data_IF_108413402251
#
_entry.id   IF_108413402251
#
_cell.length_a   1.000
_cell.length_b   1.000
_cell.length_c   1.000
_cell.angle_alpha   90.00
_cell.angle_beta   90.00
_cell.angle_gamma   90.00
#
_symmetry.space_group_name_H-M   'P 1'
#
loop_
_entity.id
_entity.type
_entity.pdbx_description
1 polymer ?
#
# COMPACT_ATOMS: atom_id res chain seq x y z
N UNK A 1 0.94 44.78 -34.39
CA UNK A 1 0.50 43.58 -33.74
C UNK A 1 1.10 42.69 -32.67
N UNK A 2 2.46 42.95 -32.29
CA UNK A 2 3.92 42.43 -31.91
C UNK A 2 3.70 42.35 -30.54
N UNK A 3 2.90 42.62 -29.56
CA UNK A 3 2.90 42.20 -28.15
C UNK A 3 1.74 41.41 -27.65
N UNK A 4 1.30 40.65 -28.26
CA UNK A 4 0.32 39.27 -27.99
C UNK A 4 0.32 38.42 -28.15
N UNK A 5 1.71 37.76 -28.94
CA UNK A 5 1.96 36.34 -29.12
C UNK A 5 3.14 35.88 -28.80
N UNK A 6 2.92 35.20 -27.77
CA UNK A 6 4.29 34.91 -26.70
C UNK A 6 4.86 33.66 -27.38
N UNK A 7 4.41 32.76 -28.42
CA UNK A 7 5.10 31.64 -29.65
C UNK A 7 3.72 30.43 -30.40
N UNK A 8 4.69 30.71 -31.40
CA UNK A 8 4.00 29.61 -32.48
C UNK A 8 4.19 28.42 -33.27
N UNK A 9 3.38 27.20 -32.33
CA UNK A 9 3.68 25.90 -33.00
C UNK A 9 3.66 25.31 -34.57
N UNK A 10 4.36 25.02 -35.52
CA UNK A 10 4.41 24.79 -36.51
C UNK A 10 3.96 23.31 -37.01
N UNK A 11 3.26 23.16 -37.82
CA UNK A 11 3.53 21.74 -38.60
C UNK A 11 4.78 21.41 -39.13
N UNK A 12 4.93 20.20 -39.06
CA UNK A 12 6.63 19.90 -39.91
C UNK A 12 6.72 20.48 -41.25
N UNK A 13 6.18 20.31 -41.99
CA UNK A 13 6.02 20.87 -43.63
C UNK A 13 5.93 22.29 -43.63
N UNK A 14 5.32 23.44 -42.26
CA UNK A 14 5.89 24.60 -42.58
C UNK A 14 6.18 25.39 -42.06
N UNK A 15 7.46 24.29 -41.62
CA UNK A 15 8.63 24.83 -40.71
C UNK A 15 10.23 25.70 -41.86
N UNK A 16 10.01 24.70 -42.96
CA UNK A 16 10.75 24.60 -43.86
C UNK A 16 10.12 25.58 -45.38
N UNK A 17 9.25 25.98 -44.79
CA UNK A 17 8.80 26.93 -46.00
C UNK A 17 9.09 28.70 -45.54
N UNK A 18 9.10 29.36 -46.71
CA UNK A 18 9.85 30.54 -46.83
C UNK A 18 8.80 31.80 -46.69
N UNK A 19 9.04 33.04 -46.55
CA UNK A 19 8.17 34.03 -46.93
C UNK A 19 8.42 34.80 -48.37
N UNK A 20 7.66 35.36 -49.11
CA UNK A 20 7.59 35.82 -50.38
C UNK A 20 9.41 36.84 -50.43
N UNK A 21 9.96 36.97 -49.53
CA UNK A 21 10.99 37.70 -49.56
C UNK A 21 12.39 36.58 -49.30
N UNK A 22 11.58 35.16 -49.48
CA UNK A 22 12.95 34.42 -49.46
C UNK A 22 13.31 34.18 -48.09
N UNK A 23 12.78 34.55 -46.90
CA UNK A 23 13.44 34.59 -45.32
C UNK A 23 12.09 33.02 -45.17
N UNK A 24 13.06 32.75 -44.10
CA UNK A 24 12.63 30.93 -43.57
C UNK A 24 11.49 31.36 -42.40
N UNK A 25 10.74 30.83 -42.75
CA UNK A 25 9.20 30.90 -41.50
C UNK A 25 10.03 30.95 -39.75
N UNK A 26 10.62 30.42 -39.85
CA UNK A 26 11.49 30.25 -38.75
C UNK A 26 12.15 31.27 -38.24
N UNK A 27 12.82 31.61 -39.17
CA UNK A 27 13.78 33.01 -38.83
C UNK A 27 12.77 34.10 -38.40
N UNK A 28 12.03 34.27 -39.57
CA UNK A 28 10.80 35.14 -39.70
C UNK A 28 10.31 35.69 -37.91
N UNK A 29 10.07 34.37 -37.60
CA UNK A 29 9.22 34.62 -36.65
C UNK A 29 10.15 34.68 -35.22
N UNK A 30 11.52 34.45 -35.26
CA UNK A 30 12.37 34.36 -34.17
C UNK A 30 12.56 36.10 -33.99
N UNK A 31 12.80 36.39 -35.21
CA UNK A 31 13.36 37.88 -35.54
C UNK A 31 12.75 38.81 -35.01
N UNK A 32 10.85 38.35 -34.38
CA UNK A 32 9.76 39.18 -34.06
C UNK A 32 9.97 39.00 -32.33
N UNK A 33 10.78 38.07 -31.97
CA UNK A 33 11.32 37.95 -30.15
C UNK A 33 9.91 36.53 -30.21
N UNK A 34 9.23 36.14 -31.29
CA UNK A 34 8.35 35.14 -30.75
C UNK A 34 8.73 33.49 -31.17
N UNK A 35 8.40 32.84 -29.58
CA UNK A 35 9.08 31.47 -29.71
C UNK A 35 8.45 30.65 -30.62
N UNK A 36 9.32 29.97 -31.18
CA UNK A 36 9.01 28.87 -32.46
C UNK A 36 8.99 27.19 -31.75
N UNK A 37 7.82 26.57 -31.90
CA UNK A 37 7.58 24.77 -31.15
C UNK A 37 7.26 24.28 -32.93
N UNK A 38 7.25 23.22 -32.48
CA UNK A 38 6.95 22.11 -33.64
C UNK A 38 5.90 20.81 -32.87
N UNK A 39 4.61 20.41 -33.74
CA UNK A 39 3.12 19.60 -33.63
C UNK A 39 3.93 18.48 -35.08
N UNK A 40 4.57 17.29 -34.58
CA UNK A 40 4.73 16.19 -35.79
C UNK A 40 3.44 15.01 -36.21
N UNK A 41 2.76 15.08 -36.85
CA UNK A 41 1.72 13.87 -37.06
C UNK A 41 2.14 12.75 -36.87
N UNK A 42 1.74 11.69 -37.16
CA UNK A 42 1.38 10.04 -36.74
C UNK A 42 2.56 9.34 -38.16
N UNK A 43 3.43 10.15 -38.18
CA UNK A 43 4.30 9.15 -39.50
C UNK A 43 5.68 9.08 -38.49
N UNK A 44 6.48 7.86 -39.07
CA UNK A 44 8.02 7.88 -38.74
C UNK A 44 8.65 8.62 -39.10
N UNK A 45 9.76 9.60 -38.27
CA UNK A 45 10.89 10.72 -38.68
C UNK A 45 11.79 9.97 -38.62
N UNK A 46 13.14 10.92 -38.62
CA UNK A 46 14.30 10.92 -38.72
C UNK A 46 14.82 12.36 -38.64
N UNK A 47 15.85 12.82 -37.83
CA UNK A 47 16.13 14.41 -38.41
C UNK A 47 15.69 15.41 -38.33
N UNK A 48 14.66 15.66 -37.40
CA UNK A 48 13.45 16.95 -37.43
C UNK A 48 14.28 17.99 -37.11
N UNK A 49 15.31 18.24 -36.35
CA UNK A 49 16.52 19.40 -35.95
C UNK A 49 17.48 19.24 -36.52
N UNK A 50 18.58 20.37 -37.20
CA UNK A 50 19.77 20.13 -37.33
C UNK A 50 20.60 21.74 -37.37
N UNK A 51 19.60 22.60 -36.40
CA UNK A 51 20.28 23.81 -36.63
C UNK A 51 20.04 24.77 -35.05
N UNK A 52 21.33 25.23 -35.41
CA UNK A 52 21.71 25.92 -34.02
C UNK A 52 20.98 26.83 -32.89
N UNK A 53 20.05 26.59 -32.08
CA UNK A 53 19.01 27.45 -31.86
C UNK A 53 18.37 27.16 -30.22
N UNK A 54 17.03 27.72 -30.34
CA UNK A 54 16.40 27.43 -29.03
C UNK A 54 15.04 26.58 -29.56
N UNK A 55 14.95 25.95 -29.47
CA UNK A 55 13.05 25.06 -29.64
C UNK A 55 12.49 24.50 -28.76
N UNK A 56 11.17 24.95 -28.36
CA UNK A 56 10.22 24.40 -27.33
C UNK A 56 9.44 23.79 -28.02
N UNK A 57 8.48 22.86 -27.18
CA UNK A 57 7.66 22.35 -27.48
C UNK A 57 7.55 21.64 -28.53
N UNK A 58 8.22 20.69 -28.58
CA UNK A 58 8.36 19.04 -29.70
C UNK A 58 7.21 18.42 -29.09
N UNK A 59 6.26 17.68 -30.00
CA UNK A 59 5.11 16.74 -29.76
C UNK A 59 5.24 15.80 -30.75
N UNK A 60 5.43 14.91 -30.70
CA UNK A 60 5.64 13.73 -31.37
C UNK A 60 4.58 12.50 -31.29
N UNK A 61 4.29 11.97 -32.58
CA UNK A 61 2.44 10.92 -32.57
C UNK A 61 3.27 9.49 -32.56
N UNK A 62 2.63 8.59 -32.26
CA UNK A 62 2.82 7.21 -31.89
C UNK A 62 3.37 6.30 -33.20
N UNK A 63 4.66 6.12 -33.68
CA UNK A 63 5.27 5.89 -34.13
C UNK A 63 6.70 5.48 -33.94
N UNK A 64 7.75 4.82 -34.67
CA UNK A 64 9.24 4.95 -34.55
C UNK A 64 9.99 5.59 -35.12
N UNK A 65 10.89 6.25 -34.30
CA UNK A 65 11.82 7.57 -34.15
C UNK A 65 13.03 6.98 -33.77
N UNK A 66 14.08 7.78 -35.30
CA UNK A 66 15.29 7.88 -34.54
C UNK A 66 15.45 9.03 -34.61
N UNK A 67 17.00 9.39 -33.84
CA UNK A 67 17.40 10.58 -33.98
C UNK A 67 16.99 12.29 -34.36
N UNK A 68 15.81 12.18 -33.80
CA UNK A 68 15.25 13.40 -33.51
C UNK A 68 15.96 14.82 -33.53
N UNK A 69 16.73 14.71 -32.67
CA UNK A 69 17.56 15.83 -32.43
C UNK A 69 18.80 15.39 -32.55
N UNK A 70 19.91 16.43 -33.56
CA UNK A 70 21.15 16.26 -33.96
C UNK A 70 21.48 17.76 -33.35
N UNK A 71 21.38 18.55 -32.67
CA UNK A 71 21.72 19.97 -32.56
C UNK A 71 23.23 19.96 -31.32
N UNK A 72 23.38 21.45 -31.11
CA UNK A 72 24.19 21.91 -30.07
C UNK A 72 23.26 23.41 -28.94
N UNK A 73 21.97 23.44 -29.57
CA UNK A 73 21.16 24.43 -29.01
C UNK A 73 20.61 24.46 -27.68
N UNK A 74 19.31 25.13 -27.40
CA UNK A 74 18.58 24.58 -25.90
C UNK A 74 17.40 24.26 -26.93
N UNK A 75 17.12 22.91 -26.19
CA UNK A 75 15.61 22.13 -26.33
C UNK A 75 14.96 22.46 -25.24
N UNK A 76 13.32 22.90 -24.94
CA UNK A 76 12.46 22.86 -23.85
C UNK A 76 11.14 22.08 -24.34
N UNK A 77 11.18 21.28 -23.95
CA UNK A 77 9.70 20.24 -23.56
C UNK A 77 9.09 19.56 -24.85
N UNK A 78 9.72 18.28 -24.49
CA UNK A 78 9.50 16.72 -25.66
C UNK A 78 8.80 16.27 -25.28
N UNK A 79 7.65 16.06 -25.83
CA UNK A 79 6.26 15.06 -25.60
C UNK A 79 6.09 14.08 -27.01
N UNK A 80 7.06 12.60 -26.29
CA UNK A 80 7.18 11.93 -27.38
C UNK A 80 5.48 10.62 -27.00
N UNK A 81 5.25 10.33 -28.32
CA UNK A 81 3.84 9.53 -27.77
C UNK A 81 4.26 7.96 -27.42
N UNK A 82 3.35 6.59 -28.17
CA UNK A 82 3.43 5.85 -27.96
C UNK A 82 4.60 4.73 -29.03
N UNK A 83 5.70 4.62 -28.97
CA UNK A 83 6.14 3.40 -29.88
C UNK A 83 7.60 3.16 -29.58
N UNK A 84 8.80 2.30 -29.83
CA UNK A 84 10.15 2.05 -30.00
C UNK A 84 10.67 3.23 -30.68
N UNK A 85 11.85 3.66 -29.63
CA UNK A 85 12.71 4.61 -30.08
C UNK A 85 13.70 4.66 -29.66
N UNK A 86 15.15 5.07 -30.51
CA UNK A 86 16.49 4.63 -30.53
C UNK A 86 16.91 6.32 -30.44
N UNK A 87 18.14 6.33 -29.93
CA UNK A 87 18.46 7.44 -30.37
C UNK A 87 18.17 9.34 -30.26
N UNK A 88 17.16 9.16 -29.59
CA UNK A 88 15.88 10.25 -30.01
C UNK A 88 16.53 11.52 -29.68
N UNK A 89 18.00 11.54 -28.89
CA UNK A 89 18.97 12.99 -28.75
C UNK A 89 20.11 12.78 -28.80
N UNK A 90 21.02 13.06 -30.02
CA UNK A 90 22.29 13.03 -30.14
C UNK A 90 23.07 14.37 -30.58
N UNK A 91 22.97 15.09 -29.03
CA UNK A 91 23.13 16.29 -28.65
C UNK A 91 24.75 16.84 -28.24
N UNK A 92 25.16 17.89 -28.10
CA UNK A 92 26.15 18.47 -27.27
C UNK A 92 25.32 19.88 -26.11
N UNK A 93 23.96 20.18 -26.40
CA UNK A 93 23.55 21.38 -26.02
C UNK A 93 22.99 20.89 -24.82
N UNK A 94 21.59 21.79 -24.29
CA UNK A 94 21.05 22.02 -22.95
C UNK A 94 19.33 21.34 -23.41
N UNK A 95 19.09 20.26 -22.40
CA UNK A 95 17.54 19.59 -22.81
C UNK A 95 16.58 19.64 -21.49
N UNK A 96 15.92 20.47 -21.82
CA UNK A 96 14.92 20.84 -20.78
C UNK A 96 13.92 19.92 -21.06
N UNK A 97 13.19 19.10 -20.17
CA UNK A 97 11.96 18.67 -19.75
C UNK A 97 11.12 17.38 -21.28
N UNK A 98 11.73 16.37 -21.11
CA UNK A 98 11.85 15.13 -21.56
C UNK A 98 10.56 14.65 -21.07
N UNK A 99 9.40 14.22 -21.69
CA UNK A 99 8.26 13.01 -21.32
C UNK A 99 7.69 12.25 -22.28
N UNK A 100 7.85 11.12 -21.96
CA UNK A 100 7.86 10.22 -22.72
C UNK A 100 6.96 8.83 -22.21
N UNK A 101 6.20 8.64 -23.20
CA UNK A 101 4.89 7.61 -23.21
C UNK A 101 4.95 5.92 -23.16
N UNK A 102 4.41 5.46 -23.78
CA UNK A 102 4.40 3.70 -23.36
C UNK A 102 5.27 2.86 -24.32
N UNK A 103 6.47 2.93 -24.30
CA UNK A 103 6.56 1.58 -25.01
C UNK A 103 8.44 1.30 -24.45
N UNK A 104 9.29 -0.19 -25.61
CA UNK A 104 10.66 -0.14 -25.34
C UNK A 104 11.43 1.06 -25.85
N UNK A 105 12.82 1.02 -25.18
CA UNK A 105 13.48 2.33 -25.43
C UNK A 105 14.86 1.51 -25.51
N UNK A 106 15.92 1.98 -26.46
CA UNK A 106 16.96 1.61 -26.26
C UNK A 106 18.18 3.11 -26.83
N UNK A 107 19.07 3.63 -25.95
CA UNK A 107 19.56 5.14 -26.09
C UNK A 107 18.68 6.00 -26.64
N UNK A 108 18.29 6.41 -25.49
CA UNK A 108 17.35 7.70 -25.55
C UNK A 108 18.02 9.11 -25.98
N UNK A 109 19.37 8.72 -25.16
CA UNK A 109 19.84 9.82 -25.18
C UNK A 109 21.57 9.37 -25.40
N UNK A 110 21.88 9.83 -25.97
CA UNK A 110 23.47 10.12 -26.55
C UNK A 110 24.16 11.44 -26.45
N UNK A 111 24.60 11.66 -24.98
CA UNK A 111 24.83 13.07 -25.24
C UNK A 111 26.49 13.26 -24.72
N UNK A 112 26.46 14.65 -24.47
CA UNK A 112 27.64 14.79 -23.58
C UNK A 112 27.20 16.54 -23.09
N UNK A 113 26.16 16.90 -23.11
CA UNK A 113 25.29 18.30 -22.74
C UNK A 113 24.89 18.13 -21.55
N UNK A 114 24.03 19.07 -21.13
CA UNK A 114 22.86 19.03 -19.36
C UNK A 114 21.53 18.56 -20.06
N UNK A 115 20.94 17.92 -19.36
CA UNK A 115 19.52 17.59 -19.59
C UNK A 115 18.50 17.43 -18.27
N UNK A 116 17.88 17.85 -18.18
CA UNK A 116 17.16 18.38 -17.07
C UNK A 116 15.35 17.75 -17.44
N UNK A 117 15.07 16.96 -16.40
CA UNK A 117 13.79 16.82 -16.08
C UNK A 117 13.55 15.44 -17.02
N UNK A 118 13.52 14.65 -16.90
CA UNK A 118 13.01 13.26 -17.55
C UNK A 118 12.23 12.79 -17.01
N UNK A 119 11.36 12.22 -17.50
CA UNK A 119 9.65 11.80 -17.01
C UNK A 119 9.65 10.72 -18.32
N UNK A 120 9.81 9.26 -17.50
CA UNK A 120 9.30 8.30 -18.48
C UNK A 120 8.19 7.14 -18.17
N UNK A 121 7.45 7.06 -18.67
CA UNK A 121 6.52 5.81 -18.50
C UNK A 121 6.84 4.42 -18.17
N UNK A 122 5.60 3.92 -18.92
CA UNK A 122 5.63 2.27 -18.76
C UNK A 122 6.25 1.31 -19.25
N UNK A 123 7.63 1.17 -19.58
CA UNK A 123 8.41 -0.07 -19.91
C UNK A 123 9.88 -0.58 -20.43
N UNK A 124 9.96 -1.79 -20.84
CA UNK A 124 11.18 -2.07 -20.35
C UNK A 124 12.35 -1.12 -21.48
N UNK A 125 13.68 -0.92 -20.63
CA UNK A 125 14.38 0.00 -21.25
C UNK A 125 16.09 -0.72 -20.95
N UNK A 126 16.57 -0.47 -22.11
CA UNK A 126 18.06 -0.89 -21.74
C UNK A 126 18.93 0.38 -22.33
N UNK A 127 19.44 0.79 -21.46
CA UNK A 127 20.42 1.67 -21.76
C UNK A 127 19.88 3.32 -22.28
N UNK A 128 19.31 3.64 -21.04
CA UNK A 128 18.65 4.71 -21.53
C UNK A 128 18.98 6.16 -21.84
N UNK A 129 20.00 6.17 -21.00
CA UNK A 129 20.90 7.66 -21.11
C UNK A 129 22.67 6.61 -21.26
N UNK A 130 23.77 7.27 -22.36
CA UNK A 130 24.81 7.06 -22.75
C UNK A 130 25.62 8.66 -22.82
N UNK A 131 25.93 8.74 -21.57
CA UNK A 131 26.42 10.10 -21.84
C UNK A 131 28.14 10.45 -20.64
N UNK A 132 28.31 11.56 -21.51
CA UNK A 132 29.65 12.32 -20.50
C UNK A 132 29.17 13.63 -20.04
N UNK A 133 27.68 13.81 -19.85
CA UNK A 133 27.33 15.19 -19.41
C UNK A 133 26.83 15.47 -17.97
N UNK A 134 26.05 16.36 -18.12
CA UNK A 134 25.30 16.75 -16.61
C UNK A 134 23.50 16.35 -16.48
N UNK A 135 23.25 15.30 -15.52
CA UNK A 135 21.42 15.00 -16.11
C UNK A 135 20.83 15.06 -14.48
N UNK A 136 20.27 15.76 -14.47
CA UNK A 136 19.07 16.29 -13.22
C UNK A 136 17.79 15.76 -13.16
N UNK A 137 17.35 15.18 -12.40
CA UNK A 137 16.13 14.90 -12.81
C UNK A 137 15.44 13.85 -13.17
N UNK A 138 15.69 12.93 -12.78
CA UNK A 138 15.16 11.50 -14.07
C UNK A 138 14.08 10.67 -12.70
N UNK A 139 12.79 10.74 -13.34
CA UNK A 139 11.76 9.85 -13.14
C UNK A 139 11.10 8.86 -13.40
N UNK A 140 11.47 7.25 -13.23
CA UNK A 140 11.14 6.45 -14.02
C UNK A 140 9.69 5.44 -13.29
N UNK A 141 8.98 4.86 -14.68
CA UNK A 141 7.72 4.36 -13.95
C UNK A 141 8.05 2.96 -13.59
N UNK A 142 7.29 2.30 -13.62
CA UNK A 142 6.81 0.60 -13.17
C UNK A 142 7.81 -0.19 -13.88
N UNK A 143 8.90 -0.60 -14.27
CA UNK A 143 9.64 -1.56 -15.26
C UNK A 143 10.68 -2.21 -14.73
N UNK A 144 10.86 -3.38 -15.79
CA UNK A 144 12.49 -3.84 -15.63
C UNK A 144 13.29 -3.41 -16.40
N UNK A 145 14.53 -3.11 -15.75
CA UNK A 145 15.75 -2.17 -16.18
C UNK A 145 16.81 -3.13 -16.25
N UNK A 146 17.89 -2.81 -17.70
CA UNK A 146 19.05 -3.08 -17.24
C UNK A 146 19.96 -1.80 -17.79
N UNK A 147 21.46 -1.41 -16.82
CA UNK A 147 22.24 -0.36 -17.48
C UNK A 147 21.32 0.84 -17.48
N UNK A 148 20.28 1.38 -16.76
CA UNK A 148 19.64 2.37 -17.05
C UNK A 148 20.73 3.43 -17.12
N UNK A 149 21.55 3.52 -16.41
CA UNK A 149 22.83 4.62 -17.14
C UNK A 149 23.89 3.98 -17.33
N UNK A 150 24.50 3.98 -18.27
CA UNK A 150 26.41 4.17 -18.34
C UNK A 150 26.88 5.14 -19.15
N UNK A 151 27.29 6.32 -17.78
CA UNK A 151 27.70 7.25 -18.15
C UNK A 151 29.33 8.11 -17.65
N UNK A 152 29.65 8.81 -17.61
CA UNK A 152 31.26 9.11 -17.07
C UNK A 152 31.06 10.75 -16.55
N UNK A 153 29.89 11.16 -16.28
CA UNK A 153 29.65 12.49 -15.90
C UNK A 153 28.92 12.60 -14.44
N UNK A 154 27.93 13.63 -14.48
CA UNK A 154 27.25 14.01 -12.92
C UNK A 154 25.80 13.81 -12.95
N UNK A 155 25.04 13.03 -12.44
CA UNK A 155 23.97 12.79 -12.38
C UNK A 155 23.06 13.15 -10.87
N UNK A 156 22.40 13.88 -10.93
CA UNK A 156 21.54 13.77 -10.03
C UNK A 156 19.95 13.91 -9.82
N UNK A 157 19.38 13.53 -8.68
CA UNK A 157 17.90 13.19 -8.28
C UNK A 157 17.23 12.28 -9.35
N UNK A 158 17.61 10.87 -8.69
CA UNK A 158 17.11 9.59 -10.02
C UNK A 158 15.73 9.31 -8.81
N UNK A 159 14.31 9.14 -9.49
CA UNK A 159 13.81 8.18 -8.52
C UNK A 159 12.91 7.29 -9.88
N UNK A 160 13.04 5.99 -9.58
CA UNK A 160 13.01 4.53 -10.01
C UNK A 160 11.73 4.25 -9.29
N UNK A 161 10.83 3.58 -9.83
CA UNK A 161 9.34 2.74 -9.40
C UNK A 161 9.97 1.47 -8.84
N UNK A 162 8.86 0.60 -8.90
CA UNK A 162 8.96 -0.31 -7.72
C UNK A 162 9.20 -1.81 -8.71
N UNK A 163 10.46 -2.28 -9.15
CA UNK A 163 10.81 -3.43 -9.89
C UNK A 163 12.45 -4.21 -9.59
N UNK A 164 12.35 -5.59 -10.20
CA UNK A 164 13.98 -5.80 -10.47
C UNK A 164 14.82 -5.25 -11.04
N UNK A 165 15.86 -4.67 -10.55
CA UNK A 165 17.08 -4.24 -11.28
C UNK A 165 18.46 -4.86 -10.99
N UNK A 166 18.97 -5.39 -12.34
CA UNK A 166 20.21 -5.70 -12.78
C UNK A 166 21.16 -4.61 -13.15
N UNK A 167 22.44 -4.05 -12.12
CA UNK A 167 23.14 -3.00 -12.48
C UNK A 167 22.58 -1.67 -12.68
N UNK A 168 21.77 -0.84 -12.01
CA UNK A 168 21.02 0.51 -12.32
C UNK A 168 22.13 1.38 -13.01
N UNK A 169 22.78 1.53 -12.51
CA UNK A 169 24.40 2.27 -13.29
C UNK A 169 25.70 1.40 -12.74
N UNK A 170 26.24 1.93 -14.20
CA UNK A 170 27.56 1.09 -14.71
C UNK A 170 28.41 2.57 -14.93
N UNK A 171 28.39 3.53 -13.99
CA UNK A 171 29.49 4.82 -14.13
C UNK A 171 30.77 4.64 -13.63
N UNK A 172 31.47 5.91 -13.95
CA UNK A 172 32.94 5.95 -13.59
C UNK A 172 33.32 7.39 -13.17
N UNK A 173 31.38 8.03 -12.79
CA UNK A 173 30.97 9.37 -12.67
C UNK A 173 30.90 10.19 -10.70
N UNK A 174 30.35 11.04 -10.97
CA UNK A 174 29.63 11.32 -9.78
C UNK A 174 27.68 11.33 -9.72
N UNK A 175 27.40 10.32 -8.71
CA UNK A 175 25.86 10.46 -8.49
C UNK A 175 24.85 10.67 -7.02
N UNK A 176 24.07 11.71 -7.04
CA UNK A 176 23.50 11.47 -5.96
C UNK A 176 22.17 12.02 -5.89
N UNK A 177 21.39 11.55 -5.20
CA UNK A 177 20.05 11.42 -4.81
C UNK A 177 19.31 10.30 -5.56
N UNK A 178 19.94 9.18 -5.49
CA UNK A 178 19.21 8.09 -6.15
C UNK A 178 17.86 7.54 -5.00
N UNK A 179 16.42 7.34 -5.46
CA UNK A 179 15.41 6.31 -4.63
C UNK A 179 15.30 5.13 -5.58
N UNK A 180 15.04 4.37 -5.06
CA UNK A 180 14.89 3.04 -5.77
C UNK A 180 14.03 2.48 -5.31
N UNK A 181 12.07 1.87 -5.99
CA UNK A 181 11.40 1.26 -5.65
C UNK A 181 11.71 0.16 -5.35
N UNK A 182 12.06 -0.94 -4.41
CA UNK A 182 11.82 -2.23 -4.18
C UNK A 182 10.60 -2.79 -4.63
N UNK A 183 10.47 -4.02 -4.95
CA UNK A 183 8.98 -5.02 -4.40
C UNK A 183 8.02 -4.33 -3.65
N UNK A 184 6.97 -3.58 -3.69
CA UNK A 184 5.92 -3.34 -2.86
C UNK A 184 5.84 -5.00 -1.75
N UNK A 185 6.13 -4.41 -0.52
CA UNK A 185 5.77 -5.50 0.56
C UNK A 185 4.58 -6.47 0.35
N UNK A 186 3.34 -5.74 -0.33
CA UNK A 186 2.09 -6.56 -0.81
C UNK A 186 2.67 -7.65 -2.09
N UNK A 187 3.44 -6.91 -3.05
CA UNK A 187 3.74 -8.73 -4.10
C UNK A 187 4.36 -9.66 -3.26
N UNK A 188 5.29 -9.66 -2.49
CA UNK A 188 6.07 -10.49 -1.46
C UNK A 188 5.11 -11.05 -0.73
N UNK A 189 4.58 -10.88 -0.27
CA UNK A 189 2.71 -11.44 0.63
C UNK A 189 1.98 -12.37 -0.61
N UNK A 190 1.91 -11.34 -1.97
CA UNK A 190 0.85 -12.45 -2.85
C UNK A 190 1.57 -13.72 -3.76
N UNK A 191 2.31 -13.36 -3.60
CA UNK A 191 3.88 -14.82 -4.38
C UNK A 191 3.74 -15.71 -3.25
N UNK A 192 3.11 -15.56 -1.51
CA UNK A 192 3.13 -16.59 -0.97
C UNK A 192 2.18 -17.47 -0.86
N UNK A 193 0.83 -16.96 -1.97
CA UNK A 193 -0.49 -17.10 -1.53
C UNK A 193 -1.11 -16.26 -0.21
N UNK A 194 -0.28 -15.82 0.07
CA UNK A 194 -0.81 -14.82 1.31
C UNK A 194 -1.84 -13.49 0.68
N UNK A 195 -2.99 -13.50 1.17
CA UNK A 195 -4.37 -12.09 0.75
C UNK A 195 -3.32 -11.22 1.60
N UNK A 196 -3.47 -9.94 1.57
CA UNK A 196 -3.16 -8.89 1.45
C UNK A 196 -3.94 -7.60 2.24
N UNK A 197 -4.01 -7.62 3.74
CA UNK A 197 -5.63 -6.52 3.87
C UNK A 197 -4.44 -5.19 4.45
N UNK A 198 -5.09 -4.57 4.81
CA UNK A 198 -4.82 -3.29 5.46
C UNK A 198 -5.64 -2.33 6.77
N UNK A 199 -5.40 -1.68 7.88
CA UNK A 199 -5.82 -1.05 9.00
C UNK A 199 -6.75 0.33 8.17
N UNK A 200 -7.69 0.48 7.86
CA UNK A 200 -7.98 1.33 7.99
C UNK A 200 -8.72 2.43 8.51
N UNK A 201 -8.93 2.66 10.02
CA UNK A 201 -9.44 2.62 11.49
C UNK A 201 -8.36 4.53 11.61
N UNK A 202 -8.08 5.51 11.98
CA UNK A 202 -8.07 6.37 12.74
C UNK A 202 -7.96 6.47 14.41
N UNK A 203 -8.01 4.83 14.41
CA UNK A 203 -7.84 4.83 16.03
C UNK A 203 -8.83 5.35 16.33
N UNK A 204 -9.14 5.56 18.04
CA UNK A 204 -10.44 5.87 18.92
C UNK A 204 -10.06 7.30 19.51
N UNK A 205 -11.54 7.64 19.92
CA UNK A 205 -11.83 9.39 19.87
C UNK A 205 -12.73 8.77 21.70
N UNK A 206 -12.37 10.14 22.35
CA UNK A 206 -13.54 9.61 23.83
C UNK A 206 -14.97 10.25 23.06
N UNK A 207 -16.32 9.24 23.89
CA UNK A 207 -17.59 9.75 23.74
C UNK A 207 -18.01 10.77 25.19
N UNK A 208 -18.20 11.74 25.12
CA UNK A 208 -18.35 12.96 25.40
C UNK A 208 -19.28 12.44 26.83
N UNK A 209 -19.37 13.19 27.70
CA UNK A 209 -20.88 12.30 28.64
C UNK A 209 -20.76 10.51 28.94
N UNK A 210 -20.01 10.38 28.80
CA UNK A 210 -19.36 8.66 29.13
C UNK A 210 -18.16 8.47 30.26
N UNK A 211 -18.05 7.69 30.69
CA UNK A 211 -17.34 7.07 31.96
C UNK A 211 -16.04 6.19 30.96
N UNK A 212 -15.02 7.61 30.38
CA UNK A 212 -14.22 6.37 29.76
C UNK A 212 -13.83 6.09 28.36
N UNK A 213 -15.23 5.89 28.14
CA UNK A 213 -15.31 4.97 26.62
C UNK A 213 -15.39 5.68 25.21
N UNK A 214 -15.22 4.44 24.34
CA UNK A 214 -14.77 5.84 23.24
C UNK A 214 -15.76 5.51 22.07
N UNK A 215 -15.85 5.90 21.11
CA UNK A 215 -15.85 5.52 19.85
C UNK A 215 -14.71 5.91 18.71
N UNK A 216 -14.68 5.21 17.55
CA UNK A 216 -13.36 5.34 16.31
C UNK A 216 -13.75 5.93 15.44
N UNK A 217 -12.43 6.63 14.94
CA UNK A 217 -12.76 7.85 13.37
C UNK A 217 -12.05 7.21 12.37
N UNK A 218 -12.52 7.28 11.34
CA UNK A 218 -12.28 7.19 10.02
C UNK A 218 -13.02 7.15 8.70
N UNK A 219 -13.94 7.29 9.26
CA UNK A 219 -14.86 7.39 7.88
C UNK A 219 -14.60 8.09 6.68
N UNK A 220 -14.37 9.21 7.28
CA UNK A 220 -13.82 10.54 6.13
C UNK A 220 -12.94 10.32 5.27
N UNK A 221 -13.04 10.20 3.84
CA UNK A 221 -12.44 10.03 2.85
C UNK A 221 -11.75 8.25 2.84
N UNK A 222 -12.92 7.23 3.36
CA UNK A 222 -12.87 5.80 3.56
C UNK A 222 -12.93 5.56 2.11
N UNK A 223 -13.45 6.01 1.59
CA UNK A 223 -13.89 5.59 0.72
C UNK A 223 -13.01 5.41 -0.98
N UNK A 224 -12.33 6.68 -0.59
CA UNK A 224 -11.21 6.71 -1.98
C UNK A 224 -10.07 6.23 -1.41
N UNK A 225 -9.88 5.92 -0.12
CA UNK A 225 -8.56 5.41 0.53
C UNK A 225 -9.27 3.84 0.28
N UNK A 226 -10.75 3.20 0.19
CA UNK A 226 -10.58 1.71 0.14
C UNK A 226 -9.96 1.46 -1.38
N UNK A 227 -10.94 2.62 -2.07
CA UNK A 227 -10.33 2.35 -3.97
C UNK A 227 -9.24 2.42 -4.19
N UNK A 228 -8.30 3.42 -3.22
CA UNK A 228 -6.68 3.14 -3.52
C UNK A 228 -6.18 2.01 -2.94
N UNK A 229 -6.72 1.65 -2.05
CA UNK A 229 -5.88 0.74 -1.08
C UNK A 229 -6.10 -0.96 -2.14
N UNK A 230 -7.49 -1.06 -2.99
CA UNK A 230 -7.85 -2.36 -3.54
C UNK A 230 -6.85 -1.85 -5.14
N UNK A 231 -6.80 -0.84 -5.68
CA UNK A 231 -5.61 -0.68 -6.84
C UNK A 231 -4.26 -0.96 -6.01
N UNK A 232 -3.91 -0.93 -5.35
CA UNK A 232 -2.28 -1.01 -3.99
C UNK A 232 -2.31 -2.52 -3.88
N UNK A 233 -3.57 -3.69 -3.94
CA UNK A 233 -3.35 -4.92 -3.58
C UNK A 233 -3.88 -5.32 -2.44
N UNK A 234 -4.53 -4.74 -1.92
CA UNK A 234 -5.44 -5.09 -0.46
C UNK A 234 -7.10 -5.64 -0.98
N UNK A 235 -6.87 -6.82 -0.58
CA UNK A 235 -7.84 -7.33 -0.74
C UNK A 235 -9.25 -7.88 0.77
N UNK A 236 -8.99 -6.98 1.95
CA UNK A 236 -9.38 -7.01 2.78
C UNK A 236 -8.81 -5.90 3.62
N UNK A 237 -9.93 -5.07 4.88
CA UNK A 237 -9.41 -4.36 5.70
C UNK A 237 -9.58 -4.63 6.96
N UNK A 238 -9.33 -3.86 8.24
CA UNK A 238 -9.94 -4.21 9.37
C UNK A 238 -9.85 -2.56 10.32
N UNK A 239 -10.87 -2.83 11.23
CA UNK A 239 -11.58 -1.16 11.76
C UNK A 239 -11.48 -2.07 13.14
N UNK A 240 -10.94 -1.44 14.36
CA UNK A 240 -10.85 -1.82 15.67
C UNK A 240 -11.67 -0.86 16.86
N UNK A 241 -12.72 -1.28 16.95
CA UNK A 241 -13.64 -0.79 18.17
C UNK A 241 -13.58 -1.08 19.08
N UNK A 242 -13.37 0.05 20.49
CA UNK A 242 -12.99 -0.84 21.84
C UNK A 242 -13.81 -0.39 22.58
N UNK A 243 -14.46 -1.39 23.80
CA UNK A 243 -15.57 -1.56 24.70
C UNK A 243 -14.49 -1.91 26.29
N UNK A 244 -15.43 -1.32 27.22
CA UNK A 244 -15.27 -1.82 28.15
C UNK A 244 -15.85 -2.13 29.20
N UNK A 245 -15.24 -2.88 30.79
CA UNK A 245 -16.29 -3.54 31.19
C UNK A 245 -15.87 -3.15 32.43
N UNK A 246 -17.08 -2.21 33.13
CA UNK A 246 -17.04 -1.89 34.35
C UNK A 246 -18.57 -2.01 35.18
N UNK A 247 -18.72 -1.35 36.62
CA UNK A 247 -19.95 -1.10 36.80
C UNK A 247 -20.68 -0.66 36.04
N UNK A 248 -20.35 0.52 35.59
CA UNK A 248 -21.49 0.80 34.14
C UNK A 248 -21.12 1.07 32.76
N UNK A 249 -19.87 0.61 32.50
CA UNK A 249 -19.62 0.61 31.14
C UNK A 249 -19.55 -1.07 30.59
N UNK A 250 -19.99 -1.53 29.09
CA UNK A 250 -19.95 -0.28 28.37
C UNK A 250 -21.75 -0.10 28.38
N UNK A 251 -21.83 1.39 28.11
CA UNK A 251 -22.96 2.41 28.22
C UNK A 251 -23.48 1.51 26.91
N UNK A 252 -25.19 1.71 26.87
CA UNK A 252 -25.67 1.41 25.79
C UNK A 252 -25.36 2.56 24.46
N UNK A 253 -24.84 4.04 24.61
CA UNK A 253 -24.20 5.00 23.63
C UNK A 253 -22.88 4.23 23.29
N UNK A 254 -22.43 3.59 24.21
CA UNK A 254 -21.04 3.01 23.62
C UNK A 254 -21.28 1.90 22.57
N UNK A 255 -22.14 1.37 23.09
CA UNK A 255 -22.64 0.14 22.28
C UNK A 255 -22.79 0.45 20.80
N UNK A 256 -23.95 1.13 20.86
CA UNK A 256 -24.69 1.24 19.76
C UNK A 256 -23.95 2.14 18.48
N UNK A 257 -22.95 3.13 19.30
CA UNK A 257 -22.17 4.07 18.10
C UNK A 257 -21.44 3.52 17.61
N UNK A 258 -19.95 1.95 18.59
CA UNK A 258 -19.48 1.27 17.80
C UNK A 258 -19.98 0.15 16.84
N UNK A 259 -21.17 -0.11 16.83
CA UNK A 259 -21.90 -1.11 16.35
C UNK A 259 -22.38 -0.11 14.61
N UNK A 260 -23.02 0.92 14.95
CA UNK A 260 -23.01 1.97 14.16
C UNK A 260 -21.71 2.34 13.22
N UNK A 261 -20.31 2.56 13.95
CA UNK A 261 -19.43 2.94 12.64
C UNK A 261 -18.92 1.87 12.14
N UNK A 262 -18.93 0.95 12.82
CA UNK A 262 -18.36 -0.69 11.96
C UNK A 262 -19.33 -1.25 11.06
N UNK A 263 -20.76 -0.64 10.95
CA UNK A 263 -21.63 -1.30 10.23
C UNK A 263 -21.27 -0.08 8.75
N UNK A 264 -21.31 0.88 9.29
CA UNK A 264 -20.83 1.94 8.01
C UNK A 264 -19.17 1.60 6.80
N UNK A 265 -18.34 1.07 8.22
CA UNK A 265 -16.89 1.04 8.26
C UNK A 265 -17.61 0.05 6.53
N UNK A 266 -17.96 -1.50 7.45
CA UNK A 266 -18.08 -2.34 6.85
C UNK A 266 -18.65 -2.13 4.77
N UNK A 267 -19.76 -1.54 5.07
CA UNK A 267 -20.58 -1.31 4.09
C UNK A 267 -19.95 -0.62 2.81
N UNK A 268 -18.91 0.82 3.18
CA UNK A 268 -17.68 1.28 2.66
C UNK A 268 -16.70 0.14 2.25
N UNK A 269 -16.12 -0.80 2.38
CA UNK A 269 -15.71 -1.71 2.32
C UNK A 269 -15.82 -2.15 1.04
N UNK A 270 -17.15 -3.07 0.95
CA UNK A 270 -17.98 -4.05 0.37
C UNK A 270 -18.01 -3.40 -0.96
N UNK A 271 -18.47 -1.92 -0.92
CA UNK A 271 -18.71 -0.72 -2.09
C UNK A 271 -17.54 -1.13 -2.79
N UNK A 272 -16.14 -0.90 -2.37
CA UNK A 272 -14.89 -0.76 -3.16
C UNK A 272 -13.96 -2.77 -3.12
N UNK A 273 -14.80 -3.68 -3.21
CA UNK A 273 -14.49 -4.98 -3.06
C UNK A 273 -13.18 -5.37 -2.32
N UNK A 274 -13.52 -4.81 -1.59
CA UNK A 274 -12.42 -5.02 0.27
C UNK A 274 -13.37 -5.61 0.86
N UNK A 275 -13.04 -7.36 1.75
CA UNK A 275 -14.18 -7.67 2.79
C UNK A 275 -13.57 -6.73 3.99
N UNK A 276 -14.14 -6.83 5.00
CA UNK A 276 -14.45 -5.68 6.31
C UNK A 276 -13.95 -6.64 6.99
N UNK A 277 -13.04 -7.14 7.82
CA UNK A 277 -12.90 -7.69 9.14
C UNK A 277 -13.59 -6.52 10.44
N UNK A 278 -14.39 -6.92 11.07
CA UNK A 278 -14.98 -6.39 12.27
C UNK A 278 -14.73 -6.63 13.25
N UNK A 279 -14.04 -5.77 13.69
CA UNK A 279 -13.19 -6.21 15.48
C UNK A 279 -14.30 -5.05 16.29
N UNK A 280 -15.34 -5.59 16.98
CA UNK A 280 -15.46 -5.20 18.03
C UNK A 280 -14.72 -5.55 19.59
N UNK A 281 -13.90 -5.03 19.62
CA UNK A 281 -13.00 -5.69 20.80
C UNK A 281 -13.72 -4.83 22.44
N UNK A 282 -14.01 -6.29 23.10
CA UNK A 282 -13.67 -5.89 24.45
C UNK A 282 -13.07 -6.10 25.63
N UNK A 283 -12.31 -4.76 26.18
CA UNK A 283 -10.96 -5.10 26.89
C UNK A 283 -11.23 -6.49 27.76
N UNK A 284 -10.15 -6.88 28.46
CA UNK A 284 -10.19 -7.43 29.47
C UNK A 284 -9.95 -6.74 30.94
N UNK A 285 -9.69 -5.74 31.34
CA UNK A 285 -9.48 -4.78 32.04
C UNK A 285 -10.40 -5.15 33.03
N UNK A 286 -9.96 -5.29 34.14
CA UNK A 286 -10.88 -5.52 35.56
C UNK A 286 -10.94 -6.94 36.21
N UNK A 287 -11.74 -6.99 36.51
CA UNK A 287 -11.65 -8.34 37.85
C UNK A 287 -12.94 -9.54 38.06
N UNK A 288 -13.87 -9.02 36.57
CA UNK A 288 -15.12 -9.05 36.46
C UNK A 288 -15.14 -11.03 35.62
N UNK A 289 -15.63 -11.52 35.96
CA UNK A 289 -16.13 -13.48 36.26
C UNK A 289 -15.89 -13.05 34.56
N UNK A 290 -16.63 -14.91 34.27
CA UNK A 290 -16.00 -15.10 32.81
C UNK A 290 -17.74 -14.92 32.46
N UNK A 291 -18.63 -14.88 33.29
CA UNK A 291 -20.31 -14.72 32.62
C UNK A 291 -20.20 -13.57 32.58
N UNK A 292 -19.62 -12.44 32.85
CA UNK A 292 -19.78 -10.85 33.00
C UNK A 292 -19.70 -10.95 31.48
N UNK A 293 -18.01 -11.13 30.83
CA UNK A 293 -18.00 -11.17 29.94
C UNK A 293 -18.79 -11.63 28.85
N UNK A 294 -18.96 -12.83 28.81
CA UNK A 294 -20.03 -13.73 28.12
C UNK A 294 -20.89 -12.82 28.04
N UNK A 295 -22.00 -12.31 28.88
CA UNK A 295 -23.02 -11.33 29.01
C UNK A 295 -23.01 -9.94 28.05
N UNK A 296 -21.73 -9.51 28.53
CA UNK A 296 -21.32 -8.15 27.72
C UNK A 296 -21.13 -8.51 26.13
N UNK A 297 -20.54 -9.84 25.72
CA UNK A 297 -19.96 -10.11 24.50
C UNK A 297 -21.53 -10.43 24.07
N UNK A 298 -21.98 -10.70 24.04
CA UNK A 298 -23.44 -11.74 23.49
C UNK A 298 -24.43 -10.11 23.40
N UNK A 299 -23.92 -9.30 24.15
CA UNK A 299 -25.12 -7.80 23.89
C UNK A 299 -24.42 -6.89 22.82
N UNK A 300 -22.76 -7.04 22.84
CA UNK A 300 -22.08 -6.06 22.05
C UNK A 300 -22.30 -7.05 20.69
N UNK A 301 -22.42 -8.21 20.42
CA UNK A 301 -22.21 -8.71 18.74
C UNK A 301 -23.88 -8.82 18.35
N UNK A 302 -24.80 -8.81 19.26
CA UNK A 302 -26.43 -8.81 19.12
C UNK A 302 -26.34 -7.23 18.75
N UNK A 303 -26.14 -6.14 19.07
CA UNK A 303 -26.16 -4.82 18.45
C UNK A 303 -25.16 -4.90 17.08
N UNK A 304 -24.19 -5.11 17.31
CA UNK A 304 -23.03 -5.13 15.97
C UNK A 304 -24.00 -5.78 14.75
N UNK A 305 -24.20 -7.24 14.72
CA UNK A 305 -25.22 -7.75 13.91
C UNK A 305 -26.26 -7.31 13.84
N UNK A 306 -27.19 -6.39 14.11
CA UNK A 306 -28.45 -5.80 14.19
C UNK A 306 -27.65 -4.62 12.95
N UNK A 307 -27.06 -3.52 13.64
CA UNK A 307 -26.19 -2.81 12.78
C UNK A 307 -26.00 -2.92 11.75
N UNK A 308 -25.20 -4.40 11.54
CA UNK A 308 -24.35 -4.91 9.86
C UNK A 308 -26.00 -4.95 8.97
N UNK A 309 -26.76 -5.66 9.23
CA UNK A 309 -28.17 -5.79 9.12
C UNK A 309 -28.59 -4.37 8.49
N UNK A 310 -28.73 -3.28 9.23
CA UNK A 310 -29.69 -2.62 8.82
C UNK A 310 -28.84 -1.33 8.21
N UNK A 311 -27.37 -1.38 7.80
CA UNK A 311 -26.87 -1.01 6.86
C UNK A 311 -26.45 -1.63 5.54
N UNK A 312 -27.35 -2.92 5.33
CA UNK A 312 -27.11 -3.89 4.33
C UNK A 312 -25.77 -4.08 3.86
N UNK A 313 -24.87 -4.97 5.35
CA UNK A 313 -23.52 -5.66 4.71
C UNK A 313 -24.13 -7.15 4.39
N UNK A 314 -23.26 -7.55 3.37
CA UNK A 314 -23.30 -9.41 2.74
C UNK A 314 -22.69 -9.68 3.62
N UNK A 315 -22.71 -10.46 4.86
CA UNK A 315 -22.50 -11.30 5.92
C UNK A 315 -21.33 -12.33 4.99
N UNK A 316 -21.61 -13.26 4.11
CA UNK A 316 -20.87 -13.86 3.71
C UNK A 316 -19.38 -13.47 2.93
N UNK A 317 -19.61 -12.07 3.03
CA UNK A 317 -18.05 -11.22 2.44
C UNK A 317 -17.51 -10.81 3.70
N UNK A 318 -17.74 -11.09 4.73
CA UNK A 318 -17.05 -10.17 5.75
C UNK A 318 -16.56 -11.38 6.86
N UNK A 319 -15.82 -10.74 7.79
CA UNK A 319 -15.03 -11.55 8.92
C UNK A 319 -15.59 -10.98 10.14
N UNK A 320 -15.82 -11.32 11.33
CA UNK A 320 -15.69 -11.21 12.57
C UNK A 320 -14.27 -11.53 13.73
N UNK A 321 -13.65 -10.43 14.50
CA UNK A 321 -12.46 -10.45 14.75
C UNK A 321 -12.96 -9.77 16.31
N UNK A 322 -13.40 -10.88 17.02
CA UNK A 322 -13.84 -10.89 18.57
C UNK A 322 -13.15 -11.07 19.03
N UNK A 323 -12.93 -10.70 20.87
CA UNK A 323 -12.44 -11.51 22.25
C UNK A 323 -12.60 -12.48 21.80
N UNK A 324 -11.86 -13.94 22.45
CA UNK A 324 -12.49 -14.77 23.69
C UNK A 324 -13.09 -13.91 24.74
N UNK A 325 -13.85 -14.89 25.18
CA UNK A 325 -14.69 -14.76 26.56
C UNK A 325 -13.76 -15.07 27.15
N UNK A 326 -13.11 -14.38 28.10
CA UNK A 326 -12.35 -14.94 29.45
C UNK A 326 -12.72 -14.07 30.54
N UNK A 327 -12.27 -14.22 32.02
CA UNK A 327 -12.28 -13.44 32.98
C UNK A 327 -11.40 -12.28 32.79
N UNK A 328 -11.76 -11.15 33.94
CA UNK A 328 -11.23 -9.95 33.93
C UNK A 328 -9.62 -10.41 33.92
N UNK A 329 -8.94 -9.44 33.36
CA UNK A 329 -7.03 -9.92 34.10
C UNK A 329 -6.90 -9.75 35.45
N UNK A 330 -7.72 -8.93 36.34
CA UNK A 330 -7.69 -9.09 37.58
C UNK A 330 -8.74 -10.09 38.46
N UNK A 331 -8.96 -10.66 37.55
CA UNK A 331 -10.51 -12.16 38.26
C UNK A 331 -9.36 -12.67 39.12
N UNK A 332 -10.00 -12.64 40.48
CA UNK A 332 -9.47 -13.42 41.52
C UNK A 332 -9.80 -15.20 40.92
N UNK A 333 -11.75 -15.34 40.04
CA UNK A 333 -11.39 -17.04 39.95
C UNK A 333 -10.56 -17.34 39.02
N UNK A 334 -10.26 -18.58 38.53
CA UNK A 334 -9.75 -18.89 37.44
C UNK A 334 -10.67 -19.81 36.81
N UNK A 335 -10.21 -20.21 35.50
CA UNK A 335 -10.94 -21.36 34.65
C UNK A 335 -10.36 -21.66 34.13
N UNK A 336 -10.98 -22.96 33.02
CA UNK A 336 -9.97 -23.49 32.73
C UNK A 336 -10.38 -23.07 30.95
N UNK A 337 -9.01 -23.64 30.15
CA UNK A 337 -9.80 -23.14 28.49
C UNK A 337 -10.47 -23.73 27.98
N UNK A 338 -11.46 -24.90 28.80
CA UNK A 338 -12.37 -25.20 28.09
C UNK A 338 -13.98 -24.96 28.68
N UNK A 339 -13.98 -24.26 29.74
CA UNK A 339 -14.93 -23.10 30.17
C UNK A 339 -14.45 -21.83 29.87
N UNK A 340 -13.49 -21.33 29.16
CA UNK A 340 -13.27 -20.08 28.31
C UNK A 340 -13.67 -20.53 26.44
N UNK A 341 -13.17 -21.74 26.15
CA UNK A 341 -14.22 -22.31 25.23
C UNK A 341 -15.36 -22.80 25.04
N UNK A 342 -15.93 -22.79 25.67
CA UNK A 342 -17.75 -22.73 25.96
C UNK A 342 -18.30 -21.85 26.65
N UNK A 343 -17.80 -20.98 26.83
CA UNK A 343 -18.13 -19.44 27.12
C UNK A 343 -17.85 -18.92 25.86
N UNK A 344 -17.21 -18.90 24.84
CA UNK A 344 -17.07 -18.13 23.68
C UNK A 344 -17.93 -18.62 22.40
N UNK A 345 -18.23 -20.01 22.19
CA UNK A 345 -18.49 -20.72 21.38
C UNK A 345 -20.37 -20.33 21.59
N UNK A 346 -20.55 -20.41 22.90
CA UNK A 346 -22.01 -20.43 23.34
C UNK A 346 -21.93 -18.52 22.54
N UNK A 347 -21.81 -17.80 23.27
CA UNK A 347 -21.53 -16.66 22.78
C UNK A 347 -21.82 -16.42 21.40
N UNK A 348 -21.12 -16.88 20.47
CA UNK A 348 -21.02 -16.94 19.05
C UNK A 348 -22.53 -17.42 18.49
N UNK A 349 -22.13 -18.76 19.36
CA UNK A 349 -23.60 -18.80 18.95
C UNK A 349 -25.07 -18.36 19.03
N UNK A 350 -24.79 -17.68 20.05
CA UNK A 350 -26.10 -16.74 20.01
C UNK A 350 -26.54 -15.40 19.53
N UNK A 351 -25.71 -15.09 18.72
CA UNK A 351 -25.40 -13.53 18.56
C UNK A 351 -25.08 -13.63 16.65
N UNK A 352 -24.03 -14.70 16.23
CA UNK A 352 -23.55 -14.74 14.97
C UNK A 352 -24.33 -15.44 13.91
N UNK A 353 -24.72 -14.74 12.99
CA UNK A 353 -25.51 -15.42 11.90
C UNK A 353 -24.54 -16.44 11.18
N UNK A 354 -25.06 -17.61 10.49
CA UNK A 354 -24.02 -18.79 9.45
C UNK A 354 -23.56 -18.66 8.83
N UNK A 355 -24.24 -17.26 8.32
CA UNK A 355 -23.45 -16.55 6.84
C UNK A 355 -22.53 -16.08 6.90
N UNK A 356 -21.41 -15.55 8.27
CA UNK A 356 -20.72 -15.21 8.45
C UNK A 356 -19.47 -16.00 8.17
N UNK A 357 -18.45 -15.56 7.23
CA UNK A 357 -16.96 -16.99 6.53
C UNK A 357 -16.96 -17.57 7.72
N UNK A 358 -16.11 -16.08 8.69
CA UNK A 358 -15.23 -16.92 9.71
C UNK A 358 -15.30 -15.88 10.94
N UNK A 359 -14.61 -16.46 12.01
CA UNK A 359 -14.30 -15.65 13.16
C UNK A 359 -12.66 -15.70 13.29
N UNK A 360 -12.46 -14.71 13.44
CA UNK A 360 -10.77 -14.66 13.61
C UNK A 360 -10.32 -13.92 15.14
N UNK A 361 -10.19 -14.45 15.56
CA UNK A 361 -10.14 -13.96 17.21
C UNK A 361 -8.46 -13.04 17.01
N UNK A 362 -8.72 -12.24 17.78
CA UNK A 362 -7.94 -11.08 18.64
C UNK A 362 -7.21 -11.90 19.95
N UNK A 363 -5.89 -12.32 20.05
CA UNK A 363 -5.43 -12.61 21.19
C UNK A 363 -5.77 -11.57 22.59
N UNK A 364 -5.81 -10.31 22.27
CA UNK A 364 -6.00 -9.72 23.42
C UNK A 364 -4.52 -9.69 24.21
N UNK A 365 -4.57 -9.27 25.47
CA UNK A 365 -3.28 -9.62 26.68
C UNK A 365 -3.02 -11.26 26.83
N UNK A 366 -3.45 -12.05 26.14
CA UNK A 366 -3.09 -13.36 26.51
C UNK A 366 -1.36 -13.80 25.73
N UNK A 367 -1.00 -14.55 27.10
CA UNK A 367 0.06 -14.92 26.33
C UNK A 367 0.06 -15.60 25.12
N UNK A 368 1.42 -15.84 24.31
CA UNK A 368 1.75 -16.69 23.11
C UNK A 368 0.69 -17.83 23.15
N UNK A 369 1.12 -18.69 24.32
CA UNK A 369 0.95 -20.26 24.90
C UNK A 369 -0.39 -20.29 25.03
N UNK A 370 -0.81 -19.41 25.69
CA UNK A 370 -2.38 -19.22 26.23
C UNK A 370 -4.07 -19.14 24.84
N UNK A 371 -3.21 -17.83 24.54
CA UNK A 371 -4.00 -17.73 22.75
C UNK A 371 -3.87 -19.32 21.85
N UNK A 372 -3.13 -20.19 21.94
CA UNK A 372 -3.26 -21.13 20.78
C UNK A 372 -3.85 -22.40 21.98
N UNK A 373 -3.45 -22.62 22.96
CA UNK A 373 -4.57 -23.21 23.62
C UNK A 373 -5.49 -23.02 23.64
N UNK A 374 -6.18 -21.99 23.94
CA UNK A 374 -7.99 -21.33 24.26
C UNK A 374 -8.20 -21.61 22.99
N UNK A 375 -7.72 -21.23 21.52
CA UNK A 375 -8.10 -21.45 20.21
C UNK A 375 -8.24 -22.79 20.07
N UNK A 376 -7.19 -23.53 20.16
CA UNK A 376 -7.48 -24.91 20.56
C UNK A 376 -8.83 -25.63 21.16
N UNK A 377 -8.94 -25.37 22.43
CA UNK A 377 -10.26 -25.69 22.99
C UNK A 377 -11.66 -25.11 22.45
N UNK A 378 -11.21 -23.66 22.16
CA UNK A 378 -12.66 -23.18 20.99
C UNK A 378 -13.11 -24.54 19.78
N UNK A 379 -11.79 -24.98 19.34
CA UNK A 379 -12.01 -25.93 17.99
C UNK A 379 -12.46 -27.44 18.82
N UNK A 380 -11.88 -27.52 19.67
CA UNK A 380 -12.44 -28.85 20.70
C UNK A 380 -13.51 -28.90 21.39
N UNK A 381 -14.27 -27.79 21.13
CA UNK A 381 -15.77 -27.51 22.37
C UNK A 381 -16.67 -28.75 21.37
N UNK A 382 -17.66 -29.11 22.24
CA UNK A 382 -18.80 -30.19 21.51
C UNK A 382 -19.47 -29.60 20.97
N UNK A 383 -19.89 -28.27 20.88
CA UNK A 383 -20.93 -27.56 20.44
C UNK A 383 -20.68 -27.21 18.62
N UNK A 384 -21.86 -27.34 18.00
CA UNK A 384 -21.72 -27.08 16.75
C UNK A 384 -21.38 -25.25 16.22
N UNK A 385 -20.22 -25.36 15.39
CA UNK A 385 -19.35 -24.49 15.08
C UNK A 385 -19.60 -23.85 13.41
N UNK A 386 -20.90 -23.39 12.75
CA UNK A 386 -21.00 -23.58 11.36
C UNK A 386 -20.36 -22.17 10.49
N UNK A 387 -19.01 -21.76 11.14
CA UNK A 387 -17.89 -20.67 11.25
C UNK A 387 -16.91 -21.52 11.00
N UNK A 388 -15.36 -21.15 10.14
CA UNK A 388 -14.43 -20.97 10.58
C UNK A 388 -13.97 -20.43 11.72
N UNK A 389 -13.41 -21.50 13.28
CA UNK A 389 -13.02 -20.64 14.34
C UNK A 389 -11.23 -20.32 14.03
N UNK A 390 -10.57 -19.54 13.87
CA UNK A 390 -9.10 -19.38 13.84
C UNK A 390 -8.92 -17.87 14.21
N UNK A 391 -7.37 -17.39 14.23
CA UNK A 391 -6.75 -16.40 14.59
C UNK A 391 -6.41 -15.28 13.72
N UNK A 392 -6.20 -13.91 14.48
CA UNK A 392 -5.69 -12.93 13.88
C UNK A 392 -4.80 -12.02 14.97
N UNK A 393 -3.62 -12.63 15.19
CA UNK A 393 -3.09 -12.32 15.91
C UNK A 393 -1.53 -11.18 15.76
N UNK A 394 -1.69 -10.38 16.60
CA UNK A 394 -0.06 -9.70 16.39
C UNK A 394 0.72 -9.70 17.72
N UNK A 395 0.29 -10.02 18.80
CA UNK A 395 1.32 -9.78 19.97
C UNK A 395 1.57 -11.76 20.49
N UNK A 396 0.96 -12.50 20.13
CA UNK A 396 0.73 -13.67 20.25
C UNK A 396 1.10 -15.02 19.13
N UNK A 397 1.84 -14.25 18.05
CA UNK A 397 2.41 -14.60 17.26
C UNK A 397 3.76 -13.94 16.86
N UNK A 398 3.92 -12.70 17.66
CA UNK A 398 5.52 -11.34 17.53
C UNK A 398 6.34 -11.94 17.99
N UNK A 399 5.42 -11.60 19.68
CA UNK A 399 6.30 -11.63 20.76
C UNK A 399 7.73 -12.49 21.03
N UNK A 400 8.15 -13.95 20.92
CA UNK A 400 9.09 -14.50 20.91
C UNK A 400 10.19 -14.15 19.47
N UNK A 401 9.38 -13.92 18.51
CA UNK A 401 10.35 -13.39 17.02
C UNK A 401 10.90 -12.19 17.52
N UNK A 402 10.17 -11.31 18.03
CA UNK A 402 10.45 -9.68 18.60
C UNK A 402 11.66 -9.65 19.42
N UNK A 403 11.96 -10.60 20.61
CA UNK A 403 12.73 -10.54 21.49
C UNK A 403 13.71 -11.54 20.81
N UNK A 404 13.68 -12.42 20.38
CA UNK A 404 15.19 -13.12 19.41
C UNK A 404 15.63 -11.94 18.27
N UNK A 405 15.09 -11.35 17.67
CA UNK A 405 15.47 -10.53 16.79
C UNK A 405 16.32 -9.51 17.44
N UNK A 406 15.43 -8.83 18.51
CA UNK A 406 16.47 -7.60 18.85
C UNK A 406 17.22 -6.98 18.49
N UNK A 407 16.79 -5.84 17.23
CA UNK A 407 16.83 -5.02 16.37
C UNK A 407 18.05 -5.59 15.29
N UNK A 408 19.00 -6.53 15.56
CA UNK A 408 19.61 -6.74 15.06
C UNK A 408 19.61 -8.48 14.09
N UNK A 409 20.16 -7.83 12.32
CA UNK A 409 19.94 -8.50 11.36
C UNK A 409 20.65 -9.73 11.62
N UNK A 410 21.77 -10.41 12.19
CA UNK A 410 22.39 -11.33 12.31
C UNK A 410 21.45 -12.38 13.12
N UNK A 411 20.23 -12.02 13.79
CA UNK A 411 19.52 -12.69 14.37
C UNK A 411 18.13 -12.92 13.57
N UNK A 412 18.02 -12.34 12.52
CA UNK A 412 16.96 -12.69 11.82
C UNK A 412 16.22 -14.30 11.42
N UNK A 413 17.00 -14.55 11.28
CA UNK A 413 17.02 -16.42 11.36
C UNK A 413 16.62 -16.78 12.65
N UNK A 414 17.22 -16.23 13.85
CA UNK A 414 16.10 -16.75 14.78
C UNK A 414 14.83 -16.62 15.10
N UNK A 415 14.58 -14.93 14.77
CA UNK A 415 13.40 -14.51 14.51
C UNK A 415 12.54 -14.96 13.77
N UNK A 416 13.05 -15.66 12.59
CA UNK A 416 12.24 -16.09 11.89
C UNK A 416 11.82 -17.69 12.01
N UNK A 417 12.40 -18.45 12.59
CA UNK A 417 12.44 -19.62 13.56
C UNK A 417 11.30 -19.86 14.59
N UNK A 418 11.33 -18.72 15.05
CA UNK A 418 10.47 -18.35 16.30
C UNK A 418 8.68 -18.30 15.98
N UNK A 419 8.91 -17.00 15.04
CA UNK A 419 7.84 -16.38 14.33
C UNK A 419 7.10 -17.83 13.42
N UNK A 420 7.80 -18.50 12.78
CA UNK A 420 7.28 -19.89 12.25
C UNK A 420 6.88 -20.88 12.55
N UNK A 421 7.16 -21.15 14.25
CA UNK A 421 6.90 -21.89 15.09
C UNK A 421 5.74 -21.47 15.89
N UNK A 422 5.27 -20.21 15.80
CA UNK A 422 3.97 -19.33 16.54
C UNK A 422 3.04 -19.42 15.73
N UNK A 423 3.36 -19.67 14.71
CA UNK A 423 2.46 -19.70 13.09
C UNK A 423 1.95 -21.01 12.62
N UNK A 424 2.96 -22.10 13.06
CA UNK A 424 2.63 -23.88 12.68
C UNK A 424 1.33 -24.17 13.83
N UNK A 425 2.01 -23.81 15.10
CA UNK A 425 1.10 -24.07 16.33
C UNK A 425 -0.40 -23.40 16.14
N UNK A 426 -0.35 -22.25 16.35
CA UNK A 426 -1.69 -21.44 15.82
C UNK A 426 -2.78 -22.18 14.58
N UNK A 427 -1.56 -22.75 13.72
CA UNK A 427 -2.23 -23.34 12.56
C UNK A 427 -3.22 -24.77 13.07
N UNK A 428 -2.14 -25.53 14.03
CA UNK A 428 -2.84 -26.74 14.55
C UNK A 428 -3.64 -26.40 15.58
N UNK A 429 -4.02 -25.43 16.38
CA UNK A 429 -5.02 -24.59 17.03
C UNK A 429 -6.68 -24.52 16.33
N UNK A 430 -5.91 -24.14 15.19
CA UNK A 430 -7.20 -23.30 14.87
C UNK A 430 -7.83 -24.89 14.03
N UNK A 431 -7.42 -26.30 14.12
CA UNK A 431 -7.88 -27.21 13.46
C UNK A 431 -8.69 -28.45 14.58
N UNK A 432 -8.26 -28.08 15.65
CA UNK A 432 -8.44 -28.72 17.34
C UNK A 432 -7.34 -28.96 17.61
N UNK A 433 -5.92 -29.33 16.83
CA UNK A 433 -5.34 -30.34 16.66
C UNK A 433 -3.83 -30.64 17.87
N UNK A 434 -3.64 -29.20 18.33
CA UNK A 434 -2.41 -28.55 18.75
C UNK A 434 -2.60 -29.35 20.42
N UNK A 435 -1.36 -30.21 20.73
CA UNK A 435 -1.15 -30.93 21.97
C UNK A 435 -0.32 -29.73 22.44
N UNK A 436 -0.33 -29.10 23.99
CA UNK A 436 0.75 -28.60 24.76
C UNK A 436 1.76 -29.45 25.38
N UNK A 437 2.94 -29.09 25.07
CA UNK A 437 4.04 -29.90 25.91
C UNK A 437 4.50 -29.46 26.58
N UNK A 438 3.28 -28.39 27.84
CA UNK A 438 3.36 -28.04 29.05
C UNK A 438 4.91 -27.17 29.43
N UNK A 439 5.64 -27.15 28.63
CA UNK A 439 6.91 -26.08 28.54
C UNK A 439 6.27 -24.84 27.75
N UNK A 440 6.11 -23.92 28.19
CA UNK A 440 5.84 -22.53 27.59
C UNK A 440 7.17 -21.47 27.98
N UNK A 441 8.23 -21.64 28.09
CA UNK A 441 9.20 -20.51 28.36
C UNK A 441 8.95 -19.56 28.39
N UNK A 442 9.24 -18.35 27.42
CA UNK A 442 8.84 -17.48 27.37
C UNK A 442 7.69 -16.70 26.15
N UNK A 443 6.96 -17.63 25.88
CA UNK A 443 5.63 -18.22 25.01
C UNK A 443 4.62 -17.66 25.93
N UNK A 444 5.10 -18.40 27.43
CA UNK A 444 4.20 -18.25 28.41
C UNK A 444 3.85 -17.16 29.38
N UNK A 445 4.83 -16.10 28.62
CA UNK A 445 4.59 -14.38 29.32
C UNK A 445 3.26 -13.66 29.34
N UNK A 446 2.74 -13.33 30.34
CA UNK A 446 1.41 -12.55 30.11
C UNK A 446 1.79 -10.88 28.78
N UNK A 447 0.94 -10.80 28.07
CA UNK A 447 1.31 -9.99 26.69
C UNK A 447 0.48 -8.35 27.22
N UNK A 448 -0.58 -8.41 28.71
CA UNK A 448 -1.08 -7.78 28.87
C UNK A 448 -0.29 -6.25 28.73
N UNK A 449 -1.62 -5.18 28.42
CA UNK A 449 -0.84 -4.33 28.68
C UNK A 449 -2.31 -3.32 29.48
N UNK A 450 -2.09 -3.00 30.03
CA UNK A 450 -3.43 -1.88 30.73
C UNK A 450 -3.87 -0.96 29.72
N UNK A 451 -5.16 -0.61 29.51
CA UNK A 451 -5.73 0.42 28.92
C UNK A 451 -5.37 0.29 27.17
N UNK A 452 -4.82 -0.94 26.53
CA UNK A 452 -3.86 -0.59 25.65
C UNK A 452 -4.37 -0.25 24.30
N UNK A 453 -4.21 1.12 23.70
CA UNK A 453 -4.06 2.51 22.82
C UNK A 453 -2.86 1.64 21.81
N UNK A 454 -3.54 1.29 20.49
CA UNK A 454 -2.46 1.00 19.48
C UNK A 454 -2.30 2.71 18.85
#
# INVERSE_FOLDING_TARGET
MDACIGGVIFFHETLYQNADDGTNFSQLIKDRGIVVGIKVGTHTHSQLIKDRGIVVGIKVGTHTHSQLIKDRGIVVGIKVGTHTHSQLIKDRGIVVGIKVGTHTHSQLIKDRGIVVGIKVGTHTHSQLIKDRGIVVGIKVGTHTHSQLIKDRGIVVGIKVGTHTHSQLIKDRGIVVGIKVGTHTHSQLIKDRGIVVGIKVDKGVVPLAGTDGETTTQGLDGLAERCAQYKKDGADFAKWRSVLKISDNTPSELAIMENANVLARYASICQQNGIVPIVEPEILPDGDHDLKRCQYITEKVLSAVYKALSDHHVYLEGTLLKPNMVTPGHSCPQKYTNEEIAMATVTALRRTVPPAVTGVTFLSGGQSEEEASINLNAINTCPLGKPWALTFSYGRALQASALNAWRGERDNEKAAAEEFLKRAEVNGLAAQGKYESTGDSGAAGQSLYVANHAY
#
